data_IF_649776567075
#
_entry.id   IF_649776567075
#
_cell.length_a   1.000
_cell.length_b   1.000
_cell.length_c   1.000
_cell.angle_alpha   90.00
_cell.angle_beta   90.00
_cell.angle_gamma   90.00
#
_symmetry.space_group_name_H-M   'P 1'
#
loop_
_entity.id
_entity.type
_entity.pdbx_description
1 polymer ?
#
# COMPACT_ATOMS: atom_id res chain seq x y z
N UNK A 1 24.00 -56.93 13.07
CA UNK A 1 25.29 -56.20 14.21
C UNK A 1 24.23 -55.26 14.68
N UNK A 2 23.97 -55.49 16.12
CA UNK A 2 22.78 -54.79 17.03
C UNK A 2 23.54 -53.75 17.50
N UNK A 3 23.40 -52.72 17.60
CA UNK A 3 24.35 -51.57 18.38
C UNK A 3 23.83 -50.93 19.39
N UNK A 4 22.91 -51.83 20.64
CA UNK A 4 22.44 -50.74 22.04
C UNK A 4 23.55 -49.69 22.33
N UNK A 5 22.29 -48.74 22.43
CA UNK A 5 22.68 -47.23 22.57
C UNK A 5 23.09 -47.41 24.00
N UNK A 6 24.05 -46.92 24.95
CA UNK A 6 24.22 -47.41 26.44
C UNK A 6 22.83 -46.23 27.03
N UNK A 7 22.49 -46.88 28.40
CA UNK A 7 21.50 -46.06 28.85
C UNK A 7 22.22 -44.48 29.35
N UNK A 8 21.55 -43.14 29.07
CA UNK A 8 21.99 -42.36 29.06
C UNK A 8 21.63 -41.99 31.02
N UNK A 9 23.01 -42.10 31.61
CA UNK A 9 23.20 -41.66 32.98
C UNK A 9 22.65 -40.28 33.13
N UNK A 10 21.30 -40.71 33.52
CA UNK A 10 20.42 -38.92 33.75
C UNK A 10 20.83 -39.11 35.36
N UNK A 11 22.29 -38.17 35.77
CA UNK A 11 22.32 -37.46 37.07
C UNK A 11 20.74 -37.16 37.75
N UNK A 12 20.83 -37.20 39.10
CA UNK A 12 19.57 -37.03 39.40
C UNK A 12 19.09 -35.66 38.87
N UNK A 13 18.03 -34.73 38.63
CA UNK A 13 17.57 -33.49 38.08
C UNK A 13 17.10 -32.90 39.13
N UNK A 14 17.64 -32.16 39.94
CA UNK A 14 17.67 -31.50 41.03
C UNK A 14 16.00 -30.95 40.74
N UNK A 15 15.12 -31.27 42.08
CA UNK A 15 13.86 -30.47 42.17
C UNK A 15 13.52 -29.15 41.74
N UNK A 16 14.31 -27.92 42.21
CA UNK A 16 14.01 -27.01 41.26
C UNK A 16 14.65 -26.55 39.76
N UNK A 17 15.22 -27.44 39.27
CA UNK A 17 15.36 -27.39 37.77
C UNK A 17 14.12 -28.00 37.36
N UNK A 18 13.88 -29.09 37.83
CA UNK A 18 12.28 -29.80 37.26
C UNK A 18 11.27 -28.52 37.34
N UNK A 19 11.18 -27.69 38.54
CA UNK A 19 10.06 -26.87 38.61
C UNK A 19 10.06 -25.60 37.81
N UNK A 20 11.31 -24.97 37.59
CA UNK A 20 11.81 -23.79 36.55
C UNK A 20 11.19 -24.38 34.92
N UNK A 21 11.69 -25.53 34.58
CA UNK A 21 11.46 -26.32 33.21
C UNK A 21 10.27 -25.98 33.06
N UNK A 22 9.29 -26.96 34.13
CA UNK A 22 7.87 -26.65 33.88
C UNK A 22 7.14 -25.80 33.41
N UNK A 23 7.61 -24.54 34.78
CA UNK A 23 7.28 -23.54 34.30
C UNK A 23 7.72 -22.58 32.88
N UNK A 24 8.44 -22.94 32.36
CA UNK A 24 9.26 -22.43 31.13
C UNK A 24 8.76 -22.89 29.62
N UNK A 25 7.80 -24.29 30.25
CA UNK A 25 7.22 -24.94 28.95
C UNK A 25 5.64 -24.38 29.24
N UNK A 26 5.15 -24.32 30.40
CA UNK A 26 3.97 -23.61 30.49
C UNK A 26 4.33 -21.95 29.90
N UNK A 27 4.93 -21.24 30.04
CA UNK A 27 4.92 -20.49 29.30
C UNK A 27 5.11 -19.71 28.20
N UNK A 28 5.70 -21.13 27.31
CA UNK A 28 6.64 -21.28 25.80
C UNK A 28 5.14 -20.66 25.10
N UNK A 29 5.98 -19.69 23.92
CA UNK A 29 4.93 -18.75 23.45
C UNK A 29 4.96 -20.04 21.74
N UNK A 30 3.54 -20.28 21.41
CA UNK A 30 3.42 -21.04 20.70
C UNK A 30 4.03 -20.91 19.28
N UNK A 31 4.51 -22.04 18.34
CA UNK A 31 5.42 -21.80 16.70
C UNK A 31 4.90 -20.91 16.26
N UNK A 32 3.64 -20.50 15.67
CA UNK A 32 2.73 -19.59 15.07
C UNK A 32 3.64 -18.47 15.21
N UNK A 33 3.45 -17.99 16.64
CA UNK A 33 3.98 -16.79 17.35
C UNK A 33 5.35 -16.30 17.13
N UNK A 34 5.96 -17.47 17.40
CA UNK A 34 7.53 -17.32 16.93
C UNK A 34 7.86 -16.98 15.58
N UNK A 35 7.29 -17.64 14.51
CA UNK A 35 6.86 -17.60 12.93
C UNK A 35 6.72 -15.71 12.61
N UNK A 36 5.73 -15.38 13.16
CA UNK A 36 5.19 -14.08 13.03
C UNK A 36 6.30 -12.86 13.53
N UNK A 37 6.93 -13.55 14.55
CA UNK A 37 7.97 -12.48 15.18
C UNK A 37 9.47 -12.91 14.21
N UNK A 38 9.33 -13.33 13.28
CA UNK A 38 10.31 -14.04 12.67
C UNK A 38 11.45 -14.99 12.79
N UNK A 39 11.32 -15.30 14.42
CA UNK A 39 12.26 -16.31 14.74
C UNK A 39 12.33 -17.30 14.50
N UNK A 40 11.02 -18.36 13.91
CA UNK A 40 11.51 -19.26 13.41
C UNK A 40 10.67 -19.14 11.65
N UNK A 41 11.82 -19.43 11.00
CA UNK A 41 12.00 -18.52 9.23
C UNK A 41 10.47 -19.23 8.79
N UNK A 42 10.81 -20.74 8.83
CA UNK A 42 9.95 -21.13 8.02
C UNK A 42 9.25 -22.51 8.56
N UNK A 43 8.56 -23.27 7.66
CA UNK A 43 8.51 -25.13 7.71
C UNK A 43 9.31 -25.61 7.49
N UNK A 44 10.11 -25.45 6.90
CA UNK A 44 10.47 -26.29 5.72
C UNK A 44 11.85 -26.99 7.08
N UNK A 45 12.69 -27.77 5.76
CA UNK A 45 13.28 -28.75 6.97
C UNK A 45 14.88 -27.52 7.38
N UNK A 46 15.28 -27.22 8.59
CA UNK A 46 15.84 -26.59 9.03
C UNK A 46 17.10 -26.47 7.78
N UNK A 47 17.98 -27.69 7.20
CA UNK A 47 18.84 -27.15 6.12
C UNK A 47 18.11 -26.60 5.01
N UNK A 48 17.19 -26.36 5.02
CA UNK A 48 17.08 -25.81 3.63
C UNK A 48 16.89 -24.53 3.51
N UNK A 49 16.61 -23.58 4.99
CA UNK A 49 16.19 -22.20 5.55
C UNK A 49 16.73 -21.37 4.72
N UNK A 50 18.79 -21.48 4.35
CA UNK A 50 19.05 -20.55 3.71
C UNK A 50 18.90 -20.69 2.31
N UNK A 51 18.61 -21.62 1.24
CA UNK A 51 18.45 -21.95 0.38
C UNK A 51 17.46 -21.36 -0.13
N UNK A 52 15.84 -21.60 1.02
CA UNK A 52 14.67 -20.87 0.37
C UNK A 52 14.71 -19.76 0.61
N UNK A 53 15.62 -18.98 1.67
CA UNK A 53 16.21 -17.47 1.70
C UNK A 53 16.85 -16.79 0.70
N UNK A 54 17.73 -17.60 0.15
CA UNK A 54 18.33 -17.09 -1.36
C UNK A 54 17.13 -17.24 -2.20
N UNK A 55 16.85 -18.05 -2.40
CA UNK A 55 15.93 -17.85 -3.52
C UNK A 55 14.50 -16.98 -3.58
N UNK A 56 14.52 -16.86 -2.36
CA UNK A 56 13.13 -15.45 -2.30
C UNK A 56 13.74 -14.58 -2.51
N UNK A 57 14.76 -14.30 -2.29
CA UNK A 57 15.80 -12.96 -2.39
C UNK A 57 15.68 -12.79 -3.74
N UNK A 58 16.61 -13.72 -5.04
CA UNK A 58 16.61 -13.81 -6.05
C UNK A 58 14.91 -13.27 -6.69
N UNK A 59 14.01 -14.40 -6.42
CA UNK A 59 12.74 -13.44 -6.88
C UNK A 59 12.31 -12.30 -6.79
N UNK A 60 12.81 -11.69 -5.59
CA UNK A 60 12.01 -10.59 -5.33
C UNK A 60 13.01 -9.28 -6.07
N UNK A 61 14.18 -9.64 -5.84
CA UNK A 61 15.21 -9.27 -6.54
C UNK A 61 14.81 -8.99 -8.10
N UNK A 62 14.54 -10.15 -8.74
CA UNK A 62 14.36 -10.15 -10.50
C UNK A 62 12.81 -9.59 -10.47
N UNK A 63 12.05 -9.67 -9.75
CA UNK A 63 10.73 -9.01 -9.58
C UNK A 63 11.18 -7.93 -9.57
N UNK A 64 11.66 -7.42 -8.88
CA UNK A 64 12.21 -5.84 -8.54
C UNK A 64 12.91 -5.05 -9.89
N UNK A 65 13.71 -6.08 -10.78
CA UNK A 65 14.50 -5.51 -11.56
C UNK A 65 13.72 -5.04 -12.58
N UNK A 66 12.31 -6.33 -13.24
CA UNK A 66 11.68 -6.07 -14.12
C UNK A 66 10.15 -4.91 -13.55
N UNK A 67 10.36 -4.03 -12.52
CA UNK A 67 9.52 -3.74 -12.09
C UNK A 67 10.37 -1.82 -12.37
N UNK A 68 11.91 -1.86 -12.42
CA UNK A 68 12.07 -0.65 -12.68
C UNK A 68 12.73 -0.53 -13.79
N UNK A 69 12.40 -1.46 -14.75
CA UNK A 69 12.90 -1.29 -16.06
C UNK A 69 11.76 -0.82 -17.09
N UNK A 70 10.50 -1.47 -16.43
CA UNK A 70 9.32 -0.53 -16.67
C UNK A 70 8.53 0.20 -16.06
N UNK A 71 9.21 1.19 -15.48
CA UNK A 71 8.89 2.54 -14.80
C UNK A 71 8.67 3.61 -15.25
N UNK A 72 6.94 3.88 -15.20
CA UNK A 72 6.36 4.99 -16.19
C UNK A 72 7.45 6.09 -15.51
N UNK A 73 7.30 7.18 -16.73
CA UNK A 73 8.12 8.34 -16.32
C UNK A 73 6.73 9.41 -15.59
N UNK A 74 7.49 10.71 -15.33
CA UNK A 74 6.63 11.12 -14.40
C UNK A 74 5.39 11.77 -15.36
N UNK A 75 5.70 12.45 -16.11
CA UNK A 75 4.97 12.88 -17.44
C UNK A 75 3.47 11.44 -17.56
N UNK A 76 3.92 10.99 -17.72
CA UNK A 76 2.74 9.41 -18.28
C UNK A 76 1.96 9.44 -16.81
N UNK A 77 2.59 9.94 -15.80
CA UNK A 77 1.39 9.43 -14.64
C UNK A 77 0.65 11.02 -14.16
N UNK A 78 1.26 12.25 -15.09
CA UNK A 78 0.74 13.64 -14.78
C UNK A 78 -0.91 13.07 -15.92
N UNK A 79 -0.23 12.80 -16.99
CA UNK A 79 -1.21 12.82 -18.37
C UNK A 79 -2.51 11.52 -17.43
N UNK A 80 -2.37 10.70 -16.75
CA UNK A 80 -3.23 9.96 -15.91
C UNK A 80 -3.30 10.13 -14.85
N UNK A 81 -3.58 11.34 -14.82
CA UNK A 81 -4.25 12.06 -13.33
C UNK A 81 -3.81 11.45 -11.71
N UNK A 82 -2.46 10.68 -11.91
CA UNK A 82 -2.10 9.92 -10.29
C UNK A 82 -1.53 10.72 -10.06
N UNK A 83 -0.31 11.80 -10.80
CA UNK A 83 0.34 12.68 -9.81
C UNK A 83 -0.28 13.98 -10.35
N UNK A 84 -0.53 14.89 -9.40
CA UNK A 84 -0.56 16.73 -9.78
C UNK A 84 0.86 17.15 -10.68
N UNK A 85 -0.21 17.52 -11.77
CA UNK A 85 1.20 18.28 -12.16
C UNK A 85 1.60 19.94 -11.27
N UNK A 86 1.97 19.64 -10.80
CA UNK A 86 3.20 20.22 -9.97
C UNK A 86 4.45 20.30 -9.52
N UNK A 87 4.93 21.74 -9.53
CA UNK A 87 6.34 21.69 -8.83
C UNK A 87 6.47 21.78 -7.92
N UNK A 88 5.36 22.09 -6.67
CA UNK A 88 5.15 22.67 -5.14
C UNK A 88 5.93 21.12 -4.68
N UNK A 89 6.75 21.27 -3.67
CA UNK A 89 7.01 19.99 -2.51
C UNK A 89 5.96 19.14 -2.33
N UNK A 90 6.76 17.49 -2.43
CA UNK A 90 5.41 17.07 -1.80
C UNK A 90 3.96 17.42 -0.64
N UNK A 91 4.93 17.81 0.08
CA UNK A 91 4.03 17.78 1.84
C UNK A 91 2.86 19.11 1.53
N UNK A 92 3.59 20.00 0.18
CA UNK A 92 2.12 20.99 0.06
C UNK A 92 1.04 20.75 -1.17
N UNK A 93 1.27 19.68 -1.64
CA UNK A 93 0.63 19.63 -3.47
C UNK A 93 -0.91 19.29 -2.71
N UNK A 94 -1.06 19.12 -1.40
CA UNK A 94 -2.30 18.92 -0.94
C UNK A 94 -2.96 20.27 -0.69
N UNK A 95 -2.76 21.02 0.17
CA UNK A 95 -3.32 22.17 0.11
C UNK A 95 -3.45 23.12 -1.14
N UNK A 96 -2.16 22.97 -1.84
CA UNK A 96 -2.35 24.01 -3.07
C UNK A 96 -3.33 23.14 -4.16
N UNK A 97 -3.58 22.15 -4.08
CA UNK A 97 -4.72 21.63 -4.94
C UNK A 97 -6.15 21.87 -3.94
N UNK A 98 -6.34 21.86 -2.57
CA UNK A 98 -7.29 22.20 -1.92
C UNK A 98 -7.48 23.95 -2.08
N UNK A 99 -6.66 24.57 -2.20
CA UNK A 99 -6.67 25.98 -2.26
C UNK A 99 -7.16 26.37 -4.44
N UNK A 100 -6.58 25.30 -4.72
CA UNK A 100 -6.84 26.09 -6.45
C UNK A 100 -8.78 25.47 -7.07
N UNK A 101 -8.78 24.43 -5.92
CA UNK A 101 -10.16 24.01 -5.92
C UNK A 101 -11.06 24.39 -5.23
N UNK A 102 -11.16 25.85 -4.35
CA UNK A 102 -11.89 26.87 -3.73
C UNK A 102 -11.92 28.10 -4.33
N UNK A 103 -10.89 28.42 -5.17
CA UNK A 103 -10.82 29.30 -6.14
C UNK A 103 -11.36 29.10 -7.16
N UNK A 104 -11.31 28.20 -8.02
CA UNK A 104 -12.55 27.21 -8.82
C UNK A 104 -13.50 27.69 -8.53
N UNK A 105 -14.51 27.31 -7.80
CA UNK A 105 -15.52 27.04 -7.22
C UNK A 105 -16.12 28.30 -6.81
N UNK A 106 -15.28 29.75 -6.22
CA UNK A 106 -15.60 31.08 -6.21
C UNK A 106 -15.74 31.74 -7.55
N UNK A 107 -15.01 31.41 -8.54
CA UNK A 107 -14.97 32.07 -9.53
C UNK A 107 -15.84 31.63 -10.74
N UNK A 108 -16.13 30.28 -10.61
CA UNK A 108 -17.42 29.76 -11.20
C UNK A 108 -18.85 30.42 -10.47
N UNK A 109 -19.04 30.44 -9.33
CA UNK A 109 -20.21 31.27 -8.51
C UNK A 109 -20.50 32.83 -8.86
N UNK A 110 -18.77 33.29 -9.18
CA UNK A 110 -19.19 34.66 -9.48
C UNK A 110 -19.76 34.99 -10.99
N UNK A 111 -19.24 33.44 -12.31
CA UNK A 111 -19.69 33.93 -13.35
C UNK A 111 -21.00 33.55 -13.34
N UNK A 112 -21.16 32.29 -12.39
CA UNK A 112 -23.08 31.91 -12.38
C UNK A 112 -23.83 33.09 -12.35
N UNK A 113 -23.36 34.30 -11.10
CA UNK A 113 -24.28 35.36 -10.80
C UNK A 113 -24.35 36.56 -11.60
N UNK A 114 -23.56 36.64 -13.18
CA UNK A 114 -23.74 37.19 -14.04
C UNK A 114 -23.99 36.81 -15.19
N UNK A 115 -25.26 35.72 -15.40
CA UNK A 115 -24.98 34.78 -15.86
C UNK A 115 -26.41 35.32 -16.85
N UNK A 116 -26.40 35.53 -18.62
CA UNK A 116 -27.00 36.07 -18.97
C UNK A 116 -28.30 35.34 -19.11
N UNK A 117 -29.87 36.79 -19.55
CA UNK A 117 -30.48 35.66 -19.57
C UNK A 117 -31.17 34.94 -20.99
N UNK A 118 -31.64 34.30 -21.29
CA UNK A 118 -32.66 33.77 -22.71
C UNK A 118 -32.74 35.03 -23.81
N UNK A 119 -33.10 35.68 -23.41
CA UNK A 119 -33.96 37.49 -24.26
C UNK A 119 -32.22 37.64 -24.43
N UNK A 120 -31.66 38.33 -23.35
CA UNK A 120 -29.60 38.95 -23.86
C UNK A 120 -29.47 38.24 -25.12
N UNK A 121 -29.17 36.62 -24.74
CA UNK A 121 -28.66 35.70 -25.78
C UNK A 121 -29.65 36.23 -27.15
N UNK A 122 -30.95 35.71 -27.52
CA UNK A 122 -31.70 35.88 -28.41
C UNK A 122 -31.16 37.22 -29.32
N UNK A 123 -31.18 38.66 -28.29
CA UNK A 123 -30.92 39.84 -28.80
C UNK A 123 -29.28 39.85 -29.51
N UNK A 124 -28.26 38.78 -28.65
CA UNK A 124 -27.49 39.09 -29.56
C UNK A 124 -27.00 37.71 -30.54
N UNK A 125 -28.41 37.29 -30.35
CA UNK A 125 -28.40 36.50 -32.21
C UNK A 125 -27.27 34.80 -32.08
N UNK A 126 -27.34 34.91 -30.61
CA UNK A 126 -26.64 33.54 -30.07
C UNK A 126 -28.09 32.41 -29.67
N UNK A 127 -29.12 32.78 -29.35
CA UNK A 127 -30.22 31.97 -29.37
C UNK A 127 -31.16 32.41 -30.43
N UNK A 128 -31.87 31.47 -30.85
CA UNK A 128 -32.93 31.59 -31.72
C UNK A 128 -34.43 31.56 -30.54
N UNK A 129 -35.18 32.85 -31.34
CA UNK A 129 -36.36 33.48 -29.77
C UNK A 129 -37.41 31.88 -29.82
N UNK A 130 -37.36 30.43 -30.65
CA UNK A 130 -38.16 29.21 -30.25
C UNK A 130 -37.47 28.29 -29.83
N UNK A 131 -36.41 28.61 -29.98
CA UNK A 131 -35.09 27.45 -29.65
C UNK A 131 -35.38 27.37 -27.91
N UNK A 132 -35.92 26.40 -26.75
CA UNK A 132 -35.92 26.52 -25.71
C UNK A 132 -34.48 25.63 -25.43
N UNK A 133 -32.82 25.98 -24.52
CA UNK A 133 -32.09 24.74 -24.40
C UNK A 133 -32.23 24.04 -23.33
N UNK A 134 -33.36 24.21 -23.10
CA UNK A 134 -33.74 23.03 -21.25
C UNK A 134 -34.71 21.86 -22.30
N UNK A 135 -35.38 22.27 -23.44
CA UNK A 135 -35.96 20.89 -23.87
C UNK A 135 -35.26 20.03 -24.92
N UNK A 136 -35.17 18.72 -23.95
CA UNK A 136 -34.66 17.60 -24.85
C UNK A 136 -35.06 16.92 -25.80
N UNK A 137 -34.16 16.52 -26.57
CA UNK A 137 -34.86 16.40 -27.94
C UNK A 137 -36.08 14.96 -28.13
#
# INVERSE_FOLDING_TARGET
>A
MSSDIPPTTTSPISLERRNSLEKAIQNRPEAHELREKHILLSNAAPALHAQQQELQRHQITDSLNKAIASRPEKEELIERNILPDSTAAPALQSHQRELAAAMRRDSIEKHLQTRPTPAELIKEGILEANENPLDEP
#
